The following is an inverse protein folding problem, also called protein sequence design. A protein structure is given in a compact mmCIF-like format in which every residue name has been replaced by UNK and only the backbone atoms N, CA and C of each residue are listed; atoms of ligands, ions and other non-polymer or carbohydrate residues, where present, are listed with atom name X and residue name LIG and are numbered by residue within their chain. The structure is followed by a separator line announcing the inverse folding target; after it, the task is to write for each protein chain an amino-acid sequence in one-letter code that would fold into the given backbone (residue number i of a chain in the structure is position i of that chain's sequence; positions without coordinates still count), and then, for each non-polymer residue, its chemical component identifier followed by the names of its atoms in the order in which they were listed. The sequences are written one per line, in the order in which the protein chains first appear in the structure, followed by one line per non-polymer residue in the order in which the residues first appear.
data_IF_698096449654
#
_entry.id   IF_698096449654
#
_cell.length_a   1.000
_cell.length_b   1.000
_cell.length_c   1.000
_cell.angle_alpha   90.00
_cell.angle_beta   90.00
_cell.angle_gamma   90.00
#
_symmetry.space_group_name_H-M   'P 1'
#
loop_
_entity.id
_entity.type
_entity.pdbx_description
1 polymer ?
2 non-polymer ?
3 non-polymer ?
4 water ?
#
# COMPACT_ATOMS: atom_id res chain seq x y z
N UNK A 58 21.79 13.73 31.77
CA UNK A 58 21.39 14.34 30.47
C UNK A 58 20.08 15.14 30.53
N UNK A 59 20.21 16.44 30.31
CA UNK A 59 19.08 17.24 29.87
C UNK A 59 19.28 17.37 28.34
N UNK A 60 18.23 17.65 27.60
CA UNK A 60 18.35 17.85 26.14
C UNK A 60 18.87 19.26 25.80
N UNK A 61 20.02 19.33 25.14
CA UNK A 61 20.65 20.62 24.78
C UNK A 61 20.84 20.67 23.26
N UNK A 62 20.32 21.73 22.63
CA UNK A 62 20.29 21.84 21.15
C UNK A 62 21.11 23.07 20.67
N UNK A 63 21.97 22.86 19.67
CA UNK A 63 22.85 23.97 19.21
C UNK A 63 22.15 24.96 18.27
N UNK A 64 22.75 26.14 18.12
CA UNK A 64 22.07 27.26 17.47
C UNK A 64 21.79 27.02 15.99
N UNK A 65 22.54 26.11 15.39
CA UNK A 65 22.41 25.85 13.96
C UNK A 65 21.34 24.81 13.65
N UNK A 66 20.78 24.15 14.67
CA UNK A 66 19.92 23.00 14.43
C UNK A 66 18.47 23.37 14.14
N UNK A 67 18.07 23.23 12.88
CA UNK A 67 16.66 23.38 12.49
C UNK A 67 15.93 22.04 12.56
N UNK A 68 14.62 22.12 12.72
CA UNK A 68 13.84 20.90 12.88
C UNK A 68 12.39 21.29 12.57
N UNK A 69 11.46 20.34 12.67
CA UNK A 69 10.02 20.71 12.55
C UNK A 69 9.62 22.02 13.27
N UNK A 70 10.07 22.20 14.50
CA UNK A 70 9.65 23.36 15.34
C UNK A 70 10.49 24.62 15.21
N UNK A 71 11.60 24.55 14.50
CA UNK A 71 12.57 25.65 14.53
C UNK A 71 13.23 25.85 13.17
N UNK A 72 13.17 27.09 12.68
CA UNK A 72 13.89 27.39 11.46
C UNK A 72 15.17 28.14 11.79
N UNK A 73 16.03 28.22 10.78
CA UNK A 73 17.23 29.07 10.81
C UNK A 73 17.16 30.05 9.62
N UNK A 74 18.04 31.07 9.61
CA UNK A 74 18.05 31.99 8.43
C UNK A 74 18.34 31.25 7.11
N UNK A 75 17.77 31.75 5.98
CA UNK A 75 16.93 32.94 5.80
C UNK A 75 15.46 32.82 6.21
N UNK A 76 14.93 31.59 6.33
CA UNK A 76 13.50 31.43 6.58
C UNK A 76 13.02 32.11 7.89
N UNK A 77 13.75 31.89 8.98
CA UNK A 77 13.40 32.46 10.29
C UNK A 77 13.26 33.98 10.28
N UNK A 78 13.89 34.62 9.30
CA UNK A 78 13.86 36.08 9.18
C UNK A 78 13.00 36.61 8.03
N UNK A 79 12.49 35.71 7.19
CA UNK A 79 11.82 36.11 5.95
C UNK A 79 10.42 36.70 6.12
N UNK A 80 10.05 37.62 5.22
CA UNK A 80 8.66 38.06 5.08
C UNK A 80 7.87 36.98 4.35
N UNK A 81 6.70 36.63 4.88
CA UNK A 81 5.98 35.44 4.43
C UNK A 81 4.76 35.74 3.57
N UNK A 82 4.65 35.01 2.46
CA UNK A 82 3.42 34.94 1.69
C UNK A 82 2.69 33.69 2.10
N UNK A 83 1.54 33.91 2.73
CA UNK A 83 0.78 32.90 3.46
C UNK A 83 -0.53 32.68 2.68
N UNK A 84 -0.91 31.41 2.44
CA UNK A 84 -2.18 31.13 1.75
C UNK A 84 -3.39 31.79 2.43
N UNK A 85 -4.49 31.93 1.68
CA UNK A 85 -5.73 32.44 2.24
C UNK A 85 -6.28 31.43 3.23
N UNK A 86 -7.03 31.91 4.23
CA UNK A 86 -7.63 31.01 5.20
C UNK A 86 -8.78 30.22 4.52
N UNK A 87 -8.75 28.88 4.64
CA UNK A 87 -9.91 28.17 4.12
C UNK A 87 -11.19 28.55 4.90
N UNK A 88 -12.30 28.72 4.18
CA UNK A 88 -13.56 29.05 4.86
C UNK A 88 -14.12 27.85 5.64
N UNK A 89 -14.30 28.02 6.95
CA UNK A 89 -14.87 26.97 7.81
C UNK A 89 -16.34 26.76 7.46
N UNK A 90 -16.88 25.56 7.66
CA UNK A 90 -18.25 25.26 7.24
C UNK A 90 -18.96 24.19 8.05
N UNK A 91 -18.21 23.37 8.77
CA UNK A 91 -18.83 22.27 9.52
C UNK A 91 -19.20 22.70 10.93
N UNK A 92 -20.39 22.30 11.39
CA UNK A 92 -20.81 22.53 12.76
C UNK A 92 -20.89 21.14 13.38
N UNK A 93 -20.16 20.92 14.45
CA UNK A 93 -20.13 19.59 15.10
C UNK A 93 -20.71 19.69 16.50
N UNK A 94 -21.65 18.80 16.83
CA UNK A 94 -22.15 18.70 18.21
C UNK A 94 -21.83 17.30 18.68
N UNK A 95 -21.26 17.19 19.89
CA UNK A 95 -21.03 15.88 20.53
C UNK A 95 -22.21 15.52 21.45
N UNK A 96 -22.95 14.49 21.09
CA UNK A 96 -24.21 14.17 21.77
C UNK A 96 -24.02 12.96 22.65
N UNK A 97 -24.19 13.15 23.96
CA UNK A 97 -24.17 12.03 24.87
C UNK A 97 -25.34 11.12 24.52
N UNK A 98 -25.07 9.81 24.44
CA UNK A 98 -26.18 8.89 24.22
C UNK A 98 -26.02 7.60 25.02
N UNK A 113 -22.05 -4.42 0.60
CA UNK A 113 -21.59 -5.74 0.14
C UNK A 113 -20.25 -6.13 0.77
N UNK A 114 -20.21 -6.15 2.10
CA UNK A 114 -18.99 -6.43 2.85
C UNK A 114 -19.12 -7.79 3.55
N UNK A 115 -18.00 -8.50 3.69
CA UNK A 115 -18.00 -9.84 4.25
C UNK A 115 -17.10 -9.84 5.48
N UNK A 116 -17.62 -10.25 6.65
CA UNK A 116 -16.78 -10.47 7.83
C UNK A 116 -16.30 -11.91 7.83
N UNK A 117 -14.99 -12.12 7.78
CA UNK A 117 -14.41 -13.47 7.65
C UNK A 117 -13.33 -13.73 8.71
N UNK A 118 -13.30 -14.95 9.26
CA UNK A 118 -12.25 -15.22 10.25
C UNK A 118 -10.89 -15.47 9.58
N UNK A 119 -9.81 -15.11 10.27
CA UNK A 119 -8.47 -15.55 9.91
C UNK A 119 -8.24 -16.95 10.48
N UNK A 120 -8.05 -17.96 9.63
CA UNK A 120 -7.88 -19.33 10.08
C UNK A 120 -6.41 -19.80 10.19
N UNK A 121 -5.49 -19.09 9.52
CA UNK A 121 -4.08 -19.48 9.56
C UNK A 121 -3.27 -18.25 9.22
N UNK A 122 -2.04 -18.18 9.75
CA UNK A 122 -1.07 -17.20 9.28
C UNK A 122 0.29 -17.83 9.39
N UNK A 123 1.16 -17.54 8.42
CA UNK A 123 2.52 -18.06 8.41
C UNK A 123 3.52 -16.95 8.10
N UNK A 124 4.61 -16.93 8.86
CA UNK A 124 5.76 -16.06 8.54
C UNK A 124 6.62 -16.72 7.46
N UNK A 125 6.74 -16.06 6.31
CA UNK A 125 7.41 -16.62 5.15
C UNK A 125 8.91 -16.30 5.11
N UNK A 126 9.34 -15.29 5.86
CA UNK A 126 10.70 -14.81 5.85
C UNK A 126 11.41 -15.29 7.10
N UNK A 127 12.74 -15.34 7.07
CA UNK A 127 13.51 -15.61 8.29
C UNK A 127 13.38 -14.46 9.28
N UNK A 128 13.71 -14.71 10.55
CA UNK A 128 13.63 -13.66 11.56
C UNK A 128 14.57 -12.47 11.26
N UNK A 129 15.62 -12.69 10.49
CA UNK A 129 16.59 -11.60 10.20
C UNK A 129 16.34 -10.95 8.84
N UNK A 130 15.22 -11.26 8.19
CA UNK A 130 14.92 -10.61 6.89
C UNK A 130 14.68 -9.12 7.12
N UNK A 131 15.12 -8.28 6.19
CA UNK A 131 14.91 -6.83 6.34
C UNK A 131 13.43 -6.43 6.36
N UNK A 132 12.58 -7.15 5.65
CA UNK A 132 11.14 -6.94 5.70
C UNK A 132 10.48 -8.26 6.04
N UNK A 133 9.49 -8.25 6.93
CA UNK A 133 8.76 -9.46 7.32
C UNK A 133 7.57 -9.66 6.38
N UNK A 134 7.49 -10.84 5.79
CA UNK A 134 6.39 -11.19 4.89
C UNK A 134 5.51 -12.25 5.57
N UNK A 135 4.19 -11.98 5.63
CA UNK A 135 3.22 -12.97 6.13
C UNK A 135 2.28 -13.44 5.04
N UNK A 136 1.91 -14.69 5.13
CA UNK A 136 0.79 -15.23 4.40
C UNK A 136 -0.37 -15.35 5.41
N UNK A 137 -1.54 -14.81 5.04
CA UNK A 137 -2.74 -14.87 5.89
C UNK A 137 -3.81 -15.65 5.12
N UNK A 138 -4.45 -16.61 5.80
CA UNK A 138 -5.59 -17.35 5.24
C UNK A 138 -6.89 -16.88 5.88
N UNK A 139 -7.85 -16.51 5.03
CA UNK A 139 -9.18 -16.20 5.46
C UNK A 139 -10.12 -17.34 5.11
N UNK A 140 -11.05 -17.62 6.02
CA UNK A 140 -12.08 -18.62 5.80
C UNK A 140 -13.33 -17.93 5.20
N UNK A 141 -13.55 -18.13 3.90
CA UNK A 141 -14.69 -17.51 3.19
C UNK A 141 -15.85 -18.49 3.06
N UNK A 142 -15.80 -19.59 3.82
CA UNK A 142 -16.79 -20.64 3.56
C UNK A 142 -18.24 -20.19 3.88
N UNK A 143 -18.41 -19.32 4.88
CA UNK A 143 -19.77 -18.92 5.24
C UNK A 143 -20.19 -17.60 4.55
N UNK A 144 -19.75 -17.44 3.31
CA UNK A 144 -20.04 -16.24 2.55
C UNK A 144 -20.42 -16.68 1.16
N UNK A 145 -20.94 -15.75 0.37
CA UNK A 145 -21.10 -16.03 -1.04
C UNK A 145 -19.98 -15.34 -1.88
N UNK A 146 -18.83 -15.08 -1.27
CA UNK A 146 -17.68 -14.43 -1.90
C UNK A 146 -17.03 -15.44 -2.82
N UNK A 147 -16.72 -15.02 -4.04
CA UNK A 147 -15.89 -15.82 -4.92
C UNK A 147 -14.78 -14.99 -5.57
N UNK A 148 -13.74 -15.70 -5.99
CA UNK A 148 -12.54 -15.05 -6.57
C UNK A 148 -11.84 -15.98 -7.53
N UNK A 149 -11.08 -15.37 -8.44
CA UNK A 149 -10.19 -16.12 -9.29
C UNK A 149 -8.77 -15.65 -9.02
N UNK A 150 -7.79 -16.51 -9.31
CA UNK A 150 -6.40 -16.15 -9.08
C UNK A 150 -6.11 -14.80 -9.79
N UNK A 151 -5.42 -13.90 -9.10
CA UNK A 151 -5.09 -12.60 -9.70
C UNK A 151 -6.06 -11.48 -9.34
N UNK A 152 -7.26 -11.83 -8.88
CA UNK A 152 -8.21 -10.82 -8.35
C UNK A 152 -7.61 -10.04 -7.18
N UNK A 153 -8.06 -8.80 -6.96
CA UNK A 153 -7.76 -8.10 -5.72
C UNK A 153 -9.03 -7.95 -4.89
N UNK A 154 -8.87 -7.85 -3.56
CA UNK A 154 -10.00 -7.50 -2.68
C UNK A 154 -9.54 -6.41 -1.71
N UNK A 155 -10.48 -5.68 -1.12
CA UNK A 155 -10.13 -4.62 -0.15
C UNK A 155 -10.32 -5.08 1.31
N UNK A 156 -9.40 -4.66 2.18
CA UNK A 156 -9.51 -4.94 3.63
C UNK A 156 -9.81 -3.63 4.33
N UNK A 157 -10.83 -3.67 5.20
CA UNK A 157 -11.26 -2.48 5.95
C UNK A 157 -10.51 -2.55 7.27
N UNK A 158 -9.60 -1.62 7.48
CA UNK A 158 -8.71 -1.68 8.63
C UNK A 158 -8.92 -0.44 9.51
N UNK A 159 -8.68 -0.57 10.84
CA UNK A 159 -8.78 0.56 11.75
C UNK A 159 -7.43 1.21 12.01
N UNK A 160 -7.47 2.42 12.54
CA UNK A 160 -6.28 3.01 13.14
C UNK A 160 -5.91 2.31 14.43
N UNK A 161 -4.68 2.51 14.90
CA UNK A 161 -4.27 1.85 16.12
C UNK A 161 -5.02 2.49 17.30
N UNK A 162 -5.42 1.68 18.28
CA UNK A 162 -6.14 2.22 19.45
C UNK A 162 -5.29 3.28 20.17
N UNK A 163 -3.99 3.01 20.30
CA UNK A 163 -3.10 3.93 21.00
C UNK A 163 -2.98 5.29 20.30
N UNK A 164 -2.94 5.29 18.97
CA UNK A 164 -2.90 6.56 18.24
C UNK A 164 -4.22 7.32 18.36
N UNK A 165 -5.34 6.60 18.29
CA UNK A 165 -6.66 7.24 18.45
C UNK A 165 -6.78 7.86 19.85
N UNK A 166 -6.39 7.09 20.88
CA UNK A 166 -6.46 7.61 22.26
C UNK A 166 -5.57 8.83 22.44
N UNK A 167 -4.34 8.74 21.97
CA UNK A 167 -3.39 9.87 22.04
C UNK A 167 -3.95 11.13 21.36
N UNK A 168 -4.56 10.98 20.20
CA UNK A 168 -5.14 12.13 19.52
C UNK A 168 -6.36 12.73 20.24
N UNK A 169 -7.29 11.88 20.69
CA UNK A 169 -8.43 12.41 21.43
C UNK A 169 -7.98 13.08 22.75
N UNK A 170 -7.01 12.47 23.43
CA UNK A 170 -6.46 13.11 24.66
C UNK A 170 -5.87 14.48 24.36
N UNK A 171 -5.12 14.56 23.25
CA UNK A 171 -4.54 15.83 22.82
C UNK A 171 -5.58 16.89 22.45
N UNK A 172 -6.77 16.47 22.03
CA UNK A 172 -7.82 17.42 21.67
C UNK A 172 -8.76 17.74 22.83
N UNK A 173 -8.46 17.13 23.99
CA UNK A 173 -9.28 17.24 25.20
C UNK A 173 -10.64 16.59 24.99
N UNK A 174 -10.66 15.43 24.33
CA UNK A 174 -11.90 14.74 23.97
C UNK A 174 -11.97 13.29 24.38
N UNK A 175 -10.94 12.78 25.06
CA UNK A 175 -10.92 11.36 25.47
C UNK A 175 -12.18 11.00 26.27
N UNK A 176 -12.61 11.93 27.15
CA UNK A 176 -13.77 11.69 28.01
C UNK A 176 -15.07 11.81 27.24
N UNK A 177 -15.01 12.27 25.99
CA UNK A 177 -16.18 12.34 25.11
C UNK A 177 -16.18 11.27 24.00
N UNK A 178 -15.25 10.31 24.09
CA UNK A 178 -15.09 9.32 23.02
C UNK A 178 -16.36 8.53 22.65
N UNK A 179 -17.29 8.33 23.59
CA UNK A 179 -18.51 7.58 23.26
C UNK A 179 -19.69 8.50 22.88
N UNK A 180 -19.49 9.82 22.89
CA UNK A 180 -20.51 10.75 22.40
C UNK A 180 -20.66 10.58 20.89
N UNK A 182 -21.32 11.87 17.03
CA UNK A 182 -20.90 13.08 16.32
C UNK A 182 -22.04 13.49 15.39
N UNK A 183 -22.61 14.64 15.66
CA UNK A 183 -23.72 15.17 14.87
C UNK A 183 -23.22 16.30 14.01
N UNK A 184 -23.45 16.22 12.70
CA UNK A 184 -22.84 17.19 11.78
C UNK A 184 -23.88 18.01 11.04
N UNK A 185 -23.60 19.31 10.90
CA UNK A 185 -24.47 20.21 10.11
C UNK A 185 -23.57 21.21 9.39
N UNK A 186 -24.13 21.92 8.42
CA UNK A 186 -23.40 23.02 7.78
C UNK A 186 -23.67 24.29 8.56
N UNK A 187 -22.62 25.04 8.89
CA UNK A 187 -22.74 26.28 9.65
C UNK A 187 -23.62 27.21 8.83
N UNK A 188 -24.58 27.87 9.48
CA UNK A 188 -25.43 28.85 8.79
C UNK A 188 -24.60 30.03 8.22
N UNK A 189 -23.58 30.48 8.96
CA UNK A 189 -22.82 31.68 8.59
C UNK A 189 -21.58 31.45 7.69
N UNK A 190 -21.46 30.24 7.13
CA UNK A 190 -20.30 29.86 6.28
C UNK A 190 -20.15 30.71 5.00
N UNK A 191 -18.89 30.94 4.62
CA UNK A 191 -18.58 31.65 3.38
C UNK A 191 -18.14 30.68 2.28
N UNK A 192 -18.19 29.38 2.58
CA UNK A 192 -17.82 28.34 1.61
C UNK A 192 -19.01 27.97 0.73
N UNK A 193 -18.94 28.36 -0.54
CA UNK A 193 -19.99 27.99 -1.52
C UNK A 193 -19.91 26.50 -1.84
N UNK A 194 -21.08 25.88 -1.99
CA UNK A 194 -21.14 24.45 -2.33
C UNK A 194 -20.80 23.51 -1.18
N UNK A 195 -20.80 24.04 0.05
CA UNK A 195 -20.44 23.23 1.22
C UNK A 195 -21.40 22.05 1.44
N UNK A 196 -20.82 20.85 1.54
CA UNK A 196 -21.59 19.63 1.81
C UNK A 196 -20.92 18.86 2.94
N UNK A 197 -21.68 17.97 3.56
CA UNK A 197 -21.17 17.13 4.64
C UNK A 197 -20.27 16.02 4.08
N UNK A 198 -19.09 15.78 4.72
CA UNK A 198 -18.15 14.72 4.34
C UNK A 198 -18.81 13.36 4.26
N UNK A 199 -18.81 12.77 3.07
CA UNK A 199 -19.49 11.50 2.85
C UNK A 199 -18.93 10.37 3.72
N UNK A 200 -17.65 10.50 4.07
CA UNK A 200 -16.91 9.43 4.75
C UNK A 200 -17.08 9.45 6.28
N UNK A 201 -17.86 10.41 6.80
CA UNK A 201 -18.18 10.44 8.24
C UNK A 201 -19.67 10.08 8.40
N UNK A 202 -19.96 8.86 8.92
CA UNK A 202 -21.35 8.49 9.04
C UNK A 202 -21.98 9.26 10.19
N UNK A 203 -23.17 9.78 9.93
CA UNK A 203 -23.90 10.64 10.87
C UNK A 203 -24.24 9.87 12.14
N UNK A 204 -23.97 10.47 13.31
CA UNK A 204 -24.42 9.89 14.58
C UNK A 204 -23.66 8.69 15.14
N UNK A 205 -22.50 8.37 14.53
CA UNK A 205 -21.55 7.40 15.09
C UNK A 205 -20.71 7.98 16.21
N UNK A 206 -20.14 7.13 17.05
CA UNK A 206 -19.35 7.66 18.17
C UNK A 206 -18.05 8.31 17.67
N UNK A 207 -17.56 9.25 18.46
CA UNK A 207 -16.30 9.91 18.19
C UNK A 207 -15.19 8.87 18.04
N UNK A 208 -15.18 7.90 18.94
CA UNK A 208 -14.25 6.78 18.95
C UNK A 208 -14.27 6.06 17.60
N UNK A 209 -15.48 5.76 17.15
CA UNK A 209 -15.68 4.97 15.94
C UNK A 209 -15.16 5.71 14.75
N UNK A 210 -15.48 7.01 14.67
CA UNK A 210 -15.10 7.81 13.52
C UNK A 210 -13.58 7.97 13.45
N UNK A 211 -12.93 8.22 14.58
CA UNK A 211 -11.47 8.28 14.55
C UNK A 211 -10.79 6.93 14.31
N UNK A 212 -11.42 5.85 14.74
CA UNK A 212 -10.82 4.52 14.56
C UNK A 212 -10.97 4.02 13.12
N UNK A 213 -12.16 4.19 12.55
CA UNK A 213 -12.51 3.52 11.29
C UNK A 213 -12.76 4.43 10.07
N UNK A 214 -12.91 5.74 10.28
CA UNK A 214 -13.40 6.62 9.18
C UNK A 214 -12.39 7.69 8.74
N UNK A 215 -11.45 8.02 9.60
CA UNK A 215 -10.54 9.12 9.29
C UNK A 215 -9.11 8.62 9.14
N UNK A 216 -8.43 9.10 8.11
CA UNK A 216 -7.02 8.79 7.92
C UNK A 216 -6.20 9.75 8.78
N UNK A 217 -6.12 9.44 10.07
CA UNK A 217 -5.43 10.31 11.01
C UNK A 217 -3.93 10.35 10.72
N UNK A 218 -3.44 9.37 9.95
CA UNK A 218 -2.03 9.35 9.51
C UNK A 218 -1.69 10.34 8.38
N UNK A 219 -2.69 10.92 7.74
CA UNK A 219 -2.46 11.73 6.54
C UNK A 219 -1.49 12.88 6.80
N UNK A 220 -0.63 13.19 5.82
CA UNK A 220 0.26 14.33 5.98
C UNK A 220 -0.58 15.60 5.80
N UNK A 221 -0.58 16.49 6.80
CA UNK A 221 -1.38 17.71 6.74
C UNK A 221 -0.96 18.58 5.56
N UNK A 222 -1.91 18.97 4.71
CA UNK A 222 -1.64 19.86 3.60
C UNK A 222 -1.37 21.26 4.13
N UNK A 223 -0.78 22.11 3.28
CA UNK A 223 -0.45 23.49 3.65
C UNK A 223 -1.69 24.30 4.05
N UNK A 224 -2.82 24.03 3.42
CA UNK A 224 -4.09 24.70 3.77
C UNK A 224 -4.59 24.29 5.17
N UNK A 225 -4.30 23.06 5.58
CA UNK A 225 -4.63 22.62 6.92
C UNK A 225 -3.71 23.35 7.92
N UNK A 226 -2.40 23.39 7.64
CA UNK A 226 -1.45 24.12 8.49
C UNK A 226 -1.90 25.59 8.63
N UNK A 227 -2.33 26.16 7.50
CA UNK A 227 -2.84 27.55 7.48
C UNK A 227 -3.97 27.79 8.49
N UNK A 228 -4.95 26.88 8.47
CA UNK A 228 -6.06 26.96 9.41
C UNK A 228 -5.62 26.76 10.85
N UNK A 229 -4.59 25.94 11.10
CA UNK A 229 -4.12 25.71 12.46
C UNK A 229 -3.40 26.93 13.05
N UNK A 230 -2.82 27.76 12.20
CA UNK A 230 -2.21 29.06 12.58
C UNK A 230 -3.15 29.83 13.52
N UNK A 231 -4.41 29.95 13.11
CA UNK A 231 -5.42 30.71 13.83
C UNK A 231 -5.80 30.20 15.24
N UNK A 232 -5.52 28.92 15.51
CA UNK A 232 -5.78 28.30 16.80
C UNK A 232 -4.51 28.05 17.64
N UNK A 233 -3.42 28.74 17.30
CA UNK A 233 -2.14 28.59 17.99
C UNK A 233 -1.84 29.91 18.68
N UNK A 234 -1.68 29.86 20.00
CA UNK A 234 -1.57 31.08 20.80
C UNK A 234 -0.12 31.53 21.04
N UNK A 235 0.82 30.59 21.04
CA UNK A 235 2.21 30.94 21.33
C UNK A 235 2.84 31.58 20.11
N UNK A 236 3.51 32.71 20.32
CA UNK A 236 4.08 33.53 19.24
C UNK A 236 5.07 32.79 18.35
N UNK A 237 6.04 32.09 18.94
CA UNK A 237 7.00 31.33 18.13
C UNK A 237 6.33 30.17 17.38
N UNK A 238 5.45 29.44 18.07
CA UNK A 238 4.77 28.28 17.44
C UNK A 238 3.93 28.76 16.26
N UNK A 239 3.14 29.82 16.48
CA UNK A 239 2.34 30.45 15.41
C UNK A 239 3.20 30.83 14.20
N UNK A 240 4.32 31.52 14.47
CA UNK A 240 5.29 31.89 13.43
C UNK A 240 5.80 30.67 12.68
N UNK A 241 6.07 29.58 13.39
CA UNK A 241 6.59 28.40 12.71
C UNK A 241 5.57 27.77 11.74
N UNK A 242 4.31 27.68 12.17
CA UNK A 242 3.27 27.13 11.28
C UNK A 242 3.05 28.03 10.07
N UNK A 243 3.12 29.36 10.28
CA UNK A 243 3.07 30.31 9.17
C UNK A 243 4.18 30.04 8.15
N UNK A 244 5.40 29.82 8.64
CA UNK A 244 6.54 29.48 7.78
C UNK A 244 6.27 28.21 6.96
N UNK A 245 5.83 27.18 7.66
CA UNK A 245 5.63 25.86 7.07
C UNK A 245 4.56 25.86 5.97
N UNK A 246 3.61 26.79 6.04
CA UNK A 246 2.59 26.86 4.98
C UNK A 246 2.86 27.96 3.94
N UNK A 247 3.95 28.70 4.10
CA UNK A 247 4.28 29.84 3.23
C UNK A 247 5.01 29.42 1.96
N UNK A 248 4.96 30.28 0.94
CA UNK A 248 5.88 30.15 -0.23
C UNK A 248 7.33 29.92 0.21
N UNK A 249 7.81 30.78 1.10
CA UNK A 249 9.21 30.79 1.55
C UNK A 249 9.62 29.52 2.28
N UNK A 250 8.63 28.88 2.89
CA UNK A 250 8.86 27.71 3.73
C UNK A 250 8.74 26.37 3.03
N UNK A 251 8.64 26.39 1.69
CA UNK A 251 8.38 25.14 0.91
C UNK A 251 9.41 24.04 1.16
N UNK A 252 10.67 24.43 1.26
CA UNK A 252 11.75 23.46 1.52
C UNK A 252 11.65 22.88 2.93
N UNK A 253 11.33 23.70 3.93
CA UNK A 253 11.13 23.18 5.31
C UNK A 253 9.90 22.29 5.36
N UNK A 254 8.84 22.68 4.66
CA UNK A 254 7.66 21.82 4.57
C UNK A 254 8.03 20.46 3.99
N UNK A 255 8.76 20.46 2.87
CA UNK A 255 9.05 19.22 2.15
C UNK A 255 9.95 18.36 3.02
N UNK A 256 10.91 18.99 3.69
CA UNK A 256 11.82 18.26 4.59
C UNK A 256 11.16 17.72 5.86
N UNK A 257 10.50 18.60 6.59
CA UNK A 257 10.09 18.33 7.97
C UNK A 257 8.66 17.83 8.11
N UNK A 258 7.86 18.00 7.07
CA UNK A 258 6.48 17.55 7.10
C UNK A 258 6.26 16.42 6.10
N UNK A 259 6.50 16.68 4.81
CA UNK A 259 6.28 15.67 3.76
C UNK A 259 7.24 14.49 3.87
N UNK A 260 8.55 14.72 3.78
CA UNK A 260 9.53 13.62 3.76
C UNK A 260 9.55 12.86 5.09
N UNK A 261 9.23 13.58 6.17
CA UNK A 261 9.30 13.05 7.52
C UNK A 261 8.07 12.22 7.84
N UNK A 263 5.00 13.41 8.66
CA UNK A 263 4.40 13.93 9.88
C UNK A 263 2.89 13.81 9.74
N UNK A 264 2.22 13.44 10.83
CA UNK A 264 0.75 13.36 10.84
C UNK A 264 0.23 14.40 11.81
N UNK A 265 -1.09 14.63 11.82
CA UNK A 265 -1.71 15.60 12.75
C UNK A 265 -1.24 15.47 14.21
N UNK A 266 -1.25 14.26 14.73
CA UNK A 266 -0.80 14.05 16.11
C UNK A 266 0.62 14.59 16.33
N UNK A 267 1.55 14.26 15.42
CA UNK A 267 2.95 14.65 15.56
C UNK A 267 2.99 16.16 15.60
N UNK A 268 2.22 16.77 14.72
CA UNK A 268 2.18 18.22 14.62
C UNK A 268 1.65 18.88 15.88
N UNK A 269 0.56 18.33 16.43
CA UNK A 269 -0.05 18.89 17.63
C UNK A 269 0.88 18.72 18.82
N UNK A 270 1.58 17.58 18.92
CA UNK A 270 2.53 17.37 20.01
C UNK A 270 3.72 18.32 19.92
N UNK A 271 4.16 18.61 18.70
CA UNK A 271 5.28 19.53 18.49
C UNK A 271 4.88 20.99 18.65
N UNK A 272 3.59 21.31 18.44
CA UNK A 272 3.11 22.68 18.70
C UNK A 272 2.04 22.70 19.82
N UNK A 273 2.46 22.55 21.10
CA UNK A 273 1.47 22.33 22.17
C UNK A 273 0.42 23.41 22.39
N UNK A 274 0.67 24.63 21.88
CA UNK A 274 -0.32 25.70 22.01
C UNK A 274 -1.39 25.69 20.93
N UNK A 275 -1.30 24.76 19.99
CA UNK A 275 -2.29 24.68 18.93
C UNK A 275 -3.48 23.90 19.45
N UNK A 276 -4.63 24.58 19.52
CA UNK A 276 -5.83 23.99 20.09
C UNK A 276 -6.96 24.14 19.10
N UNK A 277 -7.00 23.25 18.09
CA UNK A 277 -8.00 23.42 17.07
C UNK A 277 -9.32 22.79 17.48
N UNK A 278 -10.42 23.30 16.91
CA UNK A 278 -11.71 22.68 17.18
C UNK A 278 -11.90 21.38 16.39
N UNK A 279 -12.69 20.46 16.94
CA UNK A 279 -12.98 19.18 16.26
C UNK A 279 -13.55 19.44 14.85
N UNK A 280 -14.35 20.49 14.68
CA UNK A 280 -14.93 20.81 13.35
C UNK A 280 -13.86 21.01 12.28
N UNK A 281 -12.79 21.72 12.63
CA UNK A 281 -11.65 21.95 11.71
C UNK A 281 -10.97 20.64 11.26
N UNK A 282 -10.73 19.74 12.21
CA UNK A 282 -10.15 18.44 11.89
C UNK A 282 -11.04 17.72 10.90
N UNK A 283 -12.36 17.75 11.13
CA UNK A 283 -13.28 16.99 10.27
C UNK A 283 -13.43 17.60 8.89
N UNK A 284 -13.00 18.85 8.74
CA UNK A 284 -12.94 19.50 7.45
C UNK A 284 -11.70 19.07 6.64
N UNK A 285 -10.65 18.58 7.30
CA UNK A 285 -9.39 18.33 6.63
C UNK A 285 -8.87 16.91 6.63
N UNK A 286 -9.27 16.09 7.60
CA UNK A 286 -8.76 14.72 7.65
C UNK A 286 -9.50 13.95 6.55
N UNK A 287 -8.76 13.20 5.71
CA UNK A 287 -9.44 12.46 4.65
C UNK A 287 -10.04 11.13 5.09
N UNK A 288 -10.76 10.48 4.19
CA UNK A 288 -11.31 9.15 4.46
C UNK A 288 -10.18 8.15 4.72
N UNK A 289 -10.38 7.29 5.71
CA UNK A 289 -9.51 6.14 5.93
C UNK A 289 -9.81 5.11 4.84
N UNK A 290 -8.94 4.96 3.87
CA UNK A 290 -9.25 4.06 2.75
C UNK A 290 -9.00 2.59 3.08
N UNK A 291 -9.85 1.70 2.56
CA UNK A 291 -9.47 0.30 2.64
C UNK A 291 -8.21 0.01 1.81
N UNK A 292 -7.41 -0.98 2.22
CA UNK A 292 -6.18 -1.35 1.49
C UNK A 292 -6.47 -2.59 0.67
N UNK A 293 -6.18 -2.58 -0.65
CA UNK A 293 -6.34 -3.79 -1.46
C UNK A 293 -5.20 -4.81 -1.34
N UNK A 294 -5.54 -6.10 -1.44
CA UNK A 294 -4.52 -7.18 -1.48
C UNK A 294 -4.88 -8.14 -2.64
N UNK A 295 -3.86 -8.84 -3.14
CA UNK A 295 -4.05 -9.71 -4.29
C UNK A 295 -4.37 -11.11 -3.77
N UNK A 296 -5.27 -11.83 -4.45
CA UNK A 296 -5.51 -13.21 -4.10
C UNK A 296 -4.28 -14.05 -4.43
N UNK A 297 -3.79 -14.82 -3.44
CA UNK A 297 -2.54 -15.57 -3.59
C UNK A 297 -2.84 -17.07 -3.51
N UNK A 298 -4.04 -17.46 -3.95
CA UNK A 298 -4.47 -18.87 -3.91
C UNK A 298 -5.51 -19.08 -5.02
N UNK A 299 -5.83 -20.35 -5.29
CA UNK A 299 -6.98 -20.75 -6.09
C UNK A 299 -7.97 -21.48 -5.16
N UNK A 300 -9.25 -21.15 -5.34
CA UNK A 300 -10.34 -21.90 -4.69
C UNK A 300 -10.35 -23.40 -5.04
N UNK A 301 -9.75 -23.75 -6.18
CA UNK A 301 -9.67 -25.19 -6.54
C UNK A 301 -8.71 -25.94 -5.60
N UNK A 302 -7.70 -25.24 -5.12
CA UNK A 302 -6.61 -25.81 -4.35
C UNK A 302 -6.88 -25.77 -2.82
N UNK A 303 -7.46 -24.68 -2.34
CA UNK A 303 -7.81 -24.47 -0.94
C UNK A 303 -9.29 -24.09 -0.87
N UNK A 304 -10.18 -25.08 -1.07
CA UNK A 304 -11.61 -24.78 -1.11
C UNK A 304 -12.09 -24.14 0.19
N UNK A 305 -12.84 -23.04 0.07
CA UNK A 305 -13.39 -22.36 1.25
C UNK A 305 -12.44 -21.35 1.86
N UNK A 306 -11.25 -21.20 1.26
CA UNK A 306 -10.20 -20.33 1.80
C UNK A 306 -9.78 -19.28 0.77
N UNK A 307 -9.18 -18.20 1.26
CA UNK A 307 -8.59 -17.15 0.42
C UNK A 307 -7.25 -16.80 1.07
N UNK A 308 -6.15 -16.86 0.32
CA UNK A 308 -4.87 -16.45 0.89
C UNK A 308 -4.44 -15.11 0.34
N UNK A 309 -3.71 -14.36 1.15
CA UNK A 309 -2.98 -13.21 0.66
C UNK A 309 -1.64 -13.10 1.37
N UNK A 310 -0.75 -12.30 0.78
CA UNK A 310 0.65 -12.23 1.19
C UNK A 310 1.02 -10.77 1.28
N UNK A 311 1.66 -10.36 2.36
CA UNK A 311 2.08 -8.95 2.47
C UNK A 311 3.36 -8.78 3.31
N UNK A 312 4.14 -7.75 2.97
CA UNK A 312 5.24 -7.28 3.82
C UNK A 312 4.64 -6.34 4.86
N UNK A 313 5.12 -6.46 6.09
CA UNK A 313 4.71 -5.51 7.12
C UNK A 313 5.49 -4.23 6.81
N UNK A 314 4.76 -3.14 6.56
CA UNK A 314 5.41 -1.85 6.19
C UNK A 314 5.95 -1.21 7.45
N UNK A 315 7.22 -0.80 7.42
CA UNK A 315 7.80 -0.04 8.53
C UNK A 315 8.49 1.18 7.97
N UNK A 316 8.32 2.32 8.61
CA UNK A 316 8.89 3.55 8.09
C UNK A 316 9.23 4.49 9.25
N UNK A 317 10.17 5.39 9.01
CA UNK A 317 10.58 6.41 9.99
C UNK A 317 9.64 7.61 9.95
N UNK A 318 9.25 8.07 11.14
CA UNK A 318 8.24 9.13 11.32
C UNK A 318 8.66 10.19 12.31
N UNK A 319 7.89 11.28 12.37
CA UNK A 319 8.13 12.39 13.31
C UNK A 319 7.91 12.02 14.80
N UNK A 320 7.18 10.93 15.08
CA UNK A 320 6.92 10.52 16.48
C UNK A 320 8.20 10.60 17.32
N UNK A 321 8.11 11.29 18.46
CA UNK A 321 9.27 11.61 19.30
C UNK A 321 9.74 10.46 20.23
N UNK A 322 8.80 9.60 20.61
CA UNK A 322 9.05 8.51 21.59
C UNK A 322 9.00 7.16 20.89
N UNK A 323 9.09 7.20 19.56
CA UNK A 323 8.86 6.06 18.70
C UNK A 323 9.79 6.19 17.50
N UNK A 324 10.53 5.14 17.18
CA UNK A 324 11.42 5.28 16.02
C UNK A 324 10.73 4.86 14.72
N UNK A 325 10.19 3.65 14.70
CA UNK A 325 9.52 3.15 13.52
C UNK A 325 8.03 3.11 13.76
N UNK A 326 7.28 3.41 12.71
CA UNK A 326 5.84 3.28 12.69
C UNK A 326 5.55 2.11 11.75
N UNK A 327 4.50 1.35 11.99
CA UNK A 327 4.07 0.39 11.01
C UNK A 327 3.00 1.00 10.14
N UNK A 328 2.79 0.44 8.95
CA UNK A 328 1.68 0.85 8.11
C UNK A 328 0.38 0.57 8.86
N UNK A 329 -0.69 1.29 8.51
CA UNK A 329 -1.97 1.14 9.22
C UNK A 329 -2.53 -0.28 9.03
N UNK A 330 -2.64 -0.73 7.78
CA UNK A 330 -3.30 -2.03 7.55
C UNK A 330 -2.36 -3.17 7.93
N UNK A 331 -1.11 -3.15 7.45
CA UNK A 331 -0.21 -4.28 7.75
C UNK A 331 0.19 -4.36 9.24
N UNK A 332 0.28 -3.21 9.91
CA UNK A 332 0.55 -3.19 11.37
C UNK A 332 -0.61 -3.81 12.15
N UNK A 333 -1.83 -3.49 11.75
CA UNK A 333 -3.03 -4.09 12.33
C UNK A 333 -3.10 -5.62 12.08
N UNK A 334 -2.90 -6.03 10.83
CA UNK A 334 -2.96 -7.47 10.47
C UNK A 334 -1.92 -8.24 11.27
N UNK A 335 -0.72 -7.66 11.41
CA UNK A 335 0.33 -8.32 12.16
C UNK A 335 -0.05 -8.52 13.65
N UNK A 336 -0.74 -7.55 14.23
CA UNK A 336 -1.19 -7.66 15.62
C UNK A 336 -2.27 -8.73 15.74
N UNK A 337 -3.20 -8.72 14.81
CA UNK A 337 -4.32 -9.66 14.82
C UNK A 337 -3.91 -11.11 14.80
N UNK A 338 -2.87 -11.41 14.02
CA UNK A 338 -2.47 -12.80 13.74
C UNK A 338 -1.43 -13.33 14.73
N UNK A 339 -0.98 -12.49 15.66
CA UNK A 339 0.05 -12.90 16.63
C UNK A 339 -0.30 -14.21 17.35
N UNK A 340 -1.59 -14.45 17.59
CA UNK A 340 -2.06 -15.65 18.31
C UNK A 340 -2.45 -16.79 17.37
N UNK A 341 -2.51 -16.50 16.06
CA UNK A 341 -2.75 -17.49 15.04
C UNK A 341 -1.40 -18.02 14.51
N UNK A 342 -0.38 -17.18 14.62
CA UNK A 342 0.95 -17.45 14.08
C UNK A 342 1.69 -18.49 14.94
N UNK A 358 -11.21 -17.06 16.60
CA UNK A 358 -10.36 -16.48 15.57
C UNK A 358 -10.68 -14.99 15.39
N UNK A 359 -9.66 -14.15 15.11
CA UNK A 359 -9.99 -12.78 14.79
C UNK A 359 -10.69 -12.70 13.43
N UNK A 360 -11.51 -11.66 13.24
CA UNK A 360 -12.28 -11.48 12.01
C UNK A 360 -11.95 -10.14 11.35
N UNK A 361 -12.00 -10.10 10.03
CA UNK A 361 -11.74 -8.86 9.30
C UNK A 361 -12.85 -8.73 8.26
N UNK A 362 -13.13 -7.49 7.87
CA UNK A 362 -14.13 -7.22 6.87
C UNK A 362 -13.47 -6.96 5.53
N UNK A 363 -13.99 -7.61 4.50
CA UNK A 363 -13.44 -7.44 3.18
C UNK A 363 -14.55 -7.21 2.19
N UNK A 364 -14.19 -6.66 1.02
CA UNK A 364 -15.09 -6.64 -0.11
C UNK A 364 -14.37 -6.81 -1.45
N UNK A 365 -15.08 -7.38 -2.45
CA UNK A 365 -14.41 -7.60 -3.69
C UNK A 365 -14.23 -6.31 -4.48
N UNK A 366 -13.24 -6.31 -5.35
CA UNK A 366 -13.14 -5.30 -6.38
C UNK A 366 -14.13 -5.71 -7.46
N UNK A 367 -14.74 -4.72 -8.10
CA UNK A 367 -15.71 -4.96 -9.16
C UNK A 367 -15.01 -5.47 -10.42
N UNK A 368 -13.98 -4.75 -10.84
CA UNK A 368 -13.23 -5.10 -12.05
C UNK A 368 -11.90 -5.71 -11.63
N UNK A 369 -11.63 -6.89 -12.16
CA UNK A 369 -10.30 -7.49 -12.03
C UNK A 369 -9.87 -7.93 -13.44
N UNK A 370 -8.61 -7.70 -13.81
CA UNK A 370 -8.15 -8.07 -15.16
C UNK A 370 -6.83 -8.88 -15.20
N UNK A 371 -6.23 -9.06 -14.04
CA UNK A 371 -4.97 -9.74 -13.98
C UNK A 371 -5.21 -11.26 -13.88
N UNK A 372 -5.74 -11.85 -14.94
CA UNK A 372 -6.17 -13.27 -14.87
C UNK A 372 -5.40 -14.15 -15.84
N UNK A 373 -5.33 -15.43 -15.51
CA UNK A 373 -4.90 -16.45 -16.46
C UNK A 373 -5.68 -16.36 -17.78
N UNK A 374 -5.02 -16.72 -18.90
CA UNK A 374 -5.79 -16.74 -20.15
C UNK A 374 -6.93 -17.76 -20.07
N UNK A 375 -8.06 -17.42 -20.68
CA UNK A 375 -9.17 -18.38 -20.78
C UNK A 375 -8.70 -19.70 -21.41
N UNK A 376 -7.83 -19.58 -22.42
CA UNK A 376 -7.34 -20.73 -23.17
C UNK A 376 -6.09 -21.28 -22.46
N UNK A 377 -6.24 -22.46 -21.82
CA UNK A 377 -5.14 -23.02 -21.04
C UNK A 377 -3.93 -23.48 -21.88
N UNK A 378 -4.06 -23.53 -23.21
CA UNK A 378 -2.92 -23.90 -24.05
C UNK A 378 -1.91 -22.76 -24.25
N UNK A 379 -2.32 -21.53 -23.93
CA UNK A 379 -1.51 -20.34 -24.18
C UNK A 379 -0.38 -20.28 -23.13
N UNK A 380 0.88 -20.15 -23.60
CA UNK A 380 2.00 -20.10 -22.67
C UNK A 380 2.05 -18.75 -21.96
N UNK A 381 2.61 -18.72 -20.75
CA UNK A 381 2.64 -17.45 -20.01
C UNK A 381 3.96 -17.24 -19.30
N UNK A 382 4.28 -15.97 -19.05
CA UNK A 382 5.50 -15.61 -18.41
C UNK A 382 5.08 -14.72 -17.23
N UNK A 383 5.58 -15.04 -16.04
CA UNK A 383 5.15 -14.33 -14.80
C UNK A 383 6.40 -13.69 -14.22
N UNK A 384 6.36 -12.40 -13.92
CA UNK A 384 7.51 -11.72 -13.36
C UNK A 384 7.03 -11.10 -12.03
N UNK A 385 7.59 -11.56 -10.91
CA UNK A 385 7.08 -11.14 -9.61
C UNK A 385 8.16 -11.20 -8.55
N UNK A 386 8.96 -10.13 -8.44
CA UNK A 386 9.97 -10.01 -7.38
C UNK A 386 9.32 -9.76 -6.03
N UNK A 387 9.94 -10.31 -4.99
CA UNK A 387 9.38 -10.20 -3.63
C UNK A 387 7.93 -10.64 -3.52
N UNK A 388 7.13 -9.85 -2.82
CA UNK A 388 5.72 -10.22 -2.60
C UNK A 388 4.90 -10.15 -3.87
N UNK A 389 5.46 -9.54 -4.92
CA UNK A 389 4.89 -9.62 -6.28
C UNK A 389 4.66 -11.04 -6.78
N UNK A 390 5.28 -12.04 -6.15
CA UNK A 390 5.04 -13.44 -6.50
C UNK A 390 3.59 -13.85 -6.21
N UNK A 391 2.94 -13.12 -5.30
CA UNK A 391 1.66 -13.57 -4.68
C UNK A 391 0.58 -14.09 -5.65
N UNK A 392 0.18 -13.30 -6.67
CA UNK A 392 -0.87 -13.77 -7.60
C UNK A 392 -0.43 -15.04 -8.37
N UNK A 393 0.88 -15.19 -8.56
CA UNK A 393 1.41 -16.31 -9.37
C UNK A 393 1.38 -17.62 -8.61
N UNK A 394 1.47 -17.55 -7.29
CA UNK A 394 1.14 -18.75 -6.48
C UNK A 394 -0.32 -19.20 -6.71
N UNK A 395 -1.24 -18.25 -6.72
CA UNK A 395 -2.63 -18.54 -7.11
C UNK A 395 -2.71 -19.15 -8.52
N UNK A 396 -2.03 -18.54 -9.50
CA UNK A 396 -2.04 -19.05 -10.91
C UNK A 396 -1.58 -20.53 -10.93
N UNK A 397 -0.48 -20.82 -10.25
CA UNK A 397 0.11 -22.17 -10.27
C UNK A 397 -0.76 -23.22 -9.54
N UNK A 398 -1.35 -22.82 -8.41
CA UNK A 398 -2.26 -23.75 -7.72
C UNK A 398 -3.46 -24.04 -8.64
N UNK A 399 -3.94 -23.01 -9.33
CA UNK A 399 -5.13 -23.18 -10.19
C UNK A 399 -4.79 -24.15 -11.33
N UNK A 400 -3.65 -23.93 -11.96
CA UNK A 400 -3.23 -24.83 -13.03
C UNK A 400 -2.90 -26.25 -12.58
N UNK A 401 -2.33 -26.40 -11.39
CA UNK A 401 -2.12 -27.77 -10.87
C UNK A 401 -3.42 -28.56 -10.80
N UNK A 402 -4.46 -27.93 -10.27
CA UNK A 402 -5.80 -28.55 -10.19
C UNK A 402 -6.43 -28.83 -11.55
N UNK A 403 -6.41 -27.83 -12.43
CA UNK A 403 -6.81 -28.01 -13.85
C UNK A 403 -6.12 -29.20 -14.54
N UNK A 404 -4.80 -29.32 -14.35
CA UNK A 404 -4.04 -30.44 -14.93
C UNK A 404 -4.39 -31.82 -14.36
N UNK A 405 -4.63 -31.88 -13.05
CA UNK A 405 -5.13 -33.09 -12.41
C UNK A 405 -6.46 -33.55 -12.99
N UNK A 406 -7.32 -32.58 -13.31
CA UNK A 406 -8.62 -32.86 -13.87
C UNK A 406 -8.45 -33.50 -15.24
N UNK A 407 -7.54 -32.94 -16.03
CA UNK A 407 -7.34 -33.38 -17.40
C UNK A 407 -5.89 -33.64 -17.71
N UNK A 408 -5.38 -34.82 -17.32
CA UNK A 408 -4.02 -35.11 -17.79
C UNK A 408 -4.10 -35.29 -19.32
N UNK A 409 -2.96 -35.23 -20.00
CA UNK A 409 -2.92 -35.30 -21.47
C UNK A 409 -3.60 -34.08 -22.13
N UNK A 410 -4.04 -33.12 -21.31
CA UNK A 410 -4.57 -31.86 -21.83
C UNK A 410 -3.43 -31.07 -22.45
N UNK A 411 -3.76 -30.14 -23.35
CA UNK A 411 -2.77 -29.25 -23.96
C UNK A 411 -2.63 -28.02 -23.06
N UNK A 412 -1.57 -27.99 -22.23
CA UNK A 412 -1.36 -26.89 -21.29
C UNK A 412 -0.13 -26.07 -21.66
N UNK A 413 -0.31 -24.77 -21.77
CA UNK A 413 0.81 -23.93 -22.15
C UNK A 413 1.90 -23.94 -21.10
N UNK A 414 3.12 -23.68 -21.54
CA UNK A 414 4.23 -23.48 -20.60
C UNK A 414 3.92 -22.35 -19.60
N UNK A 415 4.54 -22.44 -18.43
CA UNK A 415 4.44 -21.42 -17.38
C UNK A 415 5.88 -21.16 -16.93
N UNK A 416 6.32 -19.92 -17.14
CA UNK A 416 7.63 -19.46 -16.69
C UNK A 416 7.44 -18.51 -15.54
N UNK A 417 8.30 -18.62 -14.54
CA UNK A 417 8.30 -17.64 -13.44
C UNK A 417 9.70 -17.07 -13.26
N UNK A 418 9.78 -15.75 -13.31
CA UNK A 418 10.97 -15.01 -12.92
C UNK A 418 10.68 -14.43 -11.53
N UNK A 419 11.41 -14.93 -10.55
CA UNK A 419 11.27 -14.47 -9.16
C UNK A 419 12.58 -13.79 -8.73
N UNK A 420 12.48 -12.79 -7.87
CA UNK A 420 13.68 -12.13 -7.39
C UNK A 420 13.50 -11.90 -5.91
N UNK A 421 14.58 -12.05 -5.15
CA UNK A 421 14.60 -11.59 -3.73
C UNK A 421 16.01 -11.15 -3.38
N UNK A 422 16.24 -10.75 -2.13
CA UNK A 422 17.57 -10.24 -1.70
C UNK A 422 18.55 -11.35 -1.38
N UNK A 423 18.09 -12.38 -0.65
CA UNK A 423 19.00 -13.39 -0.11
C UNK A 423 18.37 -14.74 -0.22
N UNK A 424 19.10 -15.70 -0.78
CA UNK A 424 18.58 -17.06 -0.89
C UNK A 424 18.16 -17.63 0.49
N UNK A 425 18.91 -17.27 1.52
CA UNK A 425 18.69 -17.82 2.88
C UNK A 425 17.81 -16.94 3.79
N UNK A 426 17.16 -15.91 3.23
CA UNK A 426 16.26 -15.08 4.09
C UNK A 426 14.85 -14.87 3.54
N UNK A 427 14.74 -14.50 2.27
CA UNK A 427 13.46 -14.02 1.73
C UNK A 427 13.08 -14.70 0.41
N UNK A 428 13.50 -15.95 0.28
CA UNK A 428 13.14 -16.75 -0.88
C UNK A 428 11.75 -17.31 -0.65
N UNK A 429 10.75 -16.47 -0.92
CA UNK A 429 9.36 -16.87 -0.66
C UNK A 429 8.96 -18.09 -1.41
N UNK A 430 8.21 -18.96 -0.72
CA UNK A 430 7.56 -20.15 -1.32
C UNK A 430 8.55 -21.15 -1.95
N UNK A 431 9.77 -21.15 -1.47
CA UNK A 431 10.81 -22.01 -2.08
C UNK A 431 10.32 -23.45 -2.24
N UNK A 432 9.78 -24.02 -1.17
CA UNK A 432 9.33 -25.41 -1.23
C UNK A 432 8.15 -25.63 -2.17
N UNK A 433 7.20 -24.70 -2.17
CA UNK A 433 6.03 -24.85 -3.01
C UNK A 433 6.45 -24.74 -4.49
N UNK A 434 7.36 -23.81 -4.79
CA UNK A 434 7.83 -23.68 -6.16
C UNK A 434 8.49 -24.99 -6.64
N UNK A 435 9.28 -25.62 -5.77
CA UNK A 435 9.92 -26.87 -6.09
C UNK A 435 8.85 -27.93 -6.42
N UNK A 436 7.79 -27.96 -5.62
CA UNK A 436 6.65 -28.88 -5.85
C UNK A 436 6.05 -28.63 -7.24
N UNK A 437 5.77 -27.37 -7.55
CA UNK A 437 5.26 -27.04 -8.87
C UNK A 437 6.17 -27.51 -10.02
N UNK A 438 7.47 -27.32 -9.87
CA UNK A 438 8.41 -27.76 -10.89
C UNK A 438 8.45 -29.31 -10.98
N UNK A 439 8.47 -29.95 -9.83
CA UNK A 439 8.58 -31.42 -9.79
C UNK A 439 7.40 -32.03 -10.53
N UNK A 440 6.22 -31.46 -10.33
CA UNK A 440 5.01 -31.96 -10.96
C UNK A 440 4.69 -31.44 -12.35
N UNK A 441 5.61 -30.66 -12.93
CA UNK A 441 5.48 -30.17 -14.28
C UNK A 441 4.45 -29.10 -14.49
N UNK A 442 4.08 -28.41 -13.42
CA UNK A 442 3.06 -27.34 -13.56
C UNK A 442 3.79 -26.06 -13.91
N UNK A 443 4.83 -25.76 -13.12
CA UNK A 443 5.75 -24.69 -13.44
C UNK A 443 6.78 -25.27 -14.40
N UNK A 444 6.91 -24.67 -15.59
CA UNK A 444 7.79 -25.20 -16.64
C UNK A 444 9.25 -24.80 -16.39
N UNK A 445 9.46 -23.51 -16.09
CA UNK A 445 10.79 -22.96 -15.83
C UNK A 445 10.72 -21.99 -14.66
N UNK A 446 11.74 -22.01 -13.82
CA UNK A 446 11.85 -21.05 -12.72
C UNK A 446 13.21 -20.39 -12.76
N UNK A 447 13.25 -19.06 -12.79
CA UNK A 447 14.53 -18.35 -12.81
C UNK A 447 14.55 -17.38 -11.65
N UNK A 448 15.45 -17.60 -10.71
CA UNK A 448 15.43 -16.79 -9.48
C UNK A 448 16.70 -15.95 -9.41
N UNK A 449 16.54 -14.67 -9.10
CA UNK A 449 17.69 -13.78 -8.90
C UNK A 449 17.81 -13.37 -7.43
N UNK A 450 19.05 -13.23 -6.94
CA UNK A 450 19.31 -12.84 -5.55
C UNK A 450 20.13 -11.59 -5.57
N UNK A 451 19.52 -10.49 -5.15
CA UNK A 451 20.11 -9.18 -5.42
C UNK A 451 21.24 -8.84 -4.47
N UNK A 452 21.30 -9.50 -3.31
CA UNK A 452 22.32 -9.11 -2.32
C UNK A 452 23.22 -10.24 -1.90
N UNK A 453 23.12 -11.38 -2.56
CA UNK A 453 24.03 -12.52 -2.29
C UNK A 453 25.31 -12.38 -3.10
N UNK A 454 26.41 -12.84 -2.53
CA UNK A 454 27.74 -12.87 -3.17
C UNK A 454 27.87 -14.02 -4.20
N UNK A 455 28.78 -13.87 -5.18
CA UNK A 455 29.06 -14.96 -6.15
C UNK A 455 29.82 -16.11 -5.51
N UNK A 462 26.39 -13.52 -11.40
CA UNK A 462 25.00 -14.02 -11.45
C UNK A 462 23.95 -12.88 -11.64
N UNK A 463 22.75 -13.25 -12.10
CA UNK A 463 21.61 -12.32 -12.20
C UNK A 463 21.28 -11.68 -10.85
N UNK A 464 21.28 -10.36 -10.83
CA UNK A 464 20.89 -9.61 -9.66
C UNK A 464 19.37 -9.38 -9.55
N UNK A 465 18.75 -9.00 -10.67
CA UNK A 465 17.32 -8.70 -10.70
C UNK A 465 16.58 -9.52 -11.77
N UNK A 466 15.25 -9.55 -11.70
CA UNK A 466 14.47 -10.36 -12.65
C UNK A 466 14.74 -9.98 -14.11
N UNK A 467 14.94 -8.70 -14.39
CA UNK A 467 15.16 -8.29 -15.81
C UNK A 467 16.47 -8.85 -16.39
N UNK A 468 17.46 -9.07 -15.52
CA UNK A 468 18.70 -9.76 -15.91
C UNK A 468 18.45 -11.18 -16.40
N UNK A 469 17.66 -11.97 -15.65
CA UNK A 469 17.30 -13.30 -16.09
C UNK A 469 16.39 -13.27 -17.33
N UNK A 470 15.50 -12.29 -17.39
CA UNK A 470 14.64 -12.20 -18.58
C UNK A 470 15.51 -12.03 -19.86
N UNK A 471 16.50 -11.16 -19.78
CA UNK A 471 17.43 -10.94 -20.89
C UNK A 471 18.25 -12.19 -21.28
N UNK A 472 18.65 -12.99 -20.30
CA UNK A 472 19.37 -14.25 -20.55
C UNK A 472 18.53 -15.27 -21.30
N UNK A 473 17.21 -15.11 -21.22
CA UNK A 473 16.31 -16.01 -21.91
C UNK A 473 15.49 -15.26 -22.93
N UNK A 474 16.08 -14.22 -23.49
CA UNK A 474 15.40 -13.35 -24.46
C UNK A 474 14.84 -14.09 -25.66
N UNK A 475 15.57 -15.10 -26.14
CA UNK A 475 15.12 -15.82 -27.34
C UNK A 475 13.77 -16.48 -27.09
N UNK A 476 13.69 -17.23 -25.98
CA UNK A 476 12.45 -17.91 -25.59
C UNK A 476 11.31 -16.94 -25.26
N UNK A 477 11.64 -15.86 -24.56
CA UNK A 477 10.65 -14.84 -24.19
C UNK A 477 10.04 -14.22 -25.44
N UNK A 478 10.87 -13.80 -26.39
CA UNK A 478 10.35 -13.22 -27.63
C UNK A 478 9.46 -14.19 -28.42
N UNK A 479 9.90 -15.43 -28.54
CA UNK A 479 9.13 -16.45 -29.23
C UNK A 479 7.76 -16.72 -28.61
N UNK A 480 7.69 -16.90 -27.29
CA UNK A 480 6.44 -17.04 -26.58
C UNK A 480 5.50 -15.85 -26.88
N UNK A 481 6.00 -14.64 -26.76
CA UNK A 481 5.13 -13.50 -26.99
C UNK A 481 4.77 -13.24 -28.46
N UNK A 482 5.70 -13.46 -29.37
CA UNK A 482 5.51 -12.99 -30.75
C UNK A 482 5.15 -14.10 -31.71
N UNK A 483 5.41 -15.35 -31.32
CA UNK A 483 5.03 -16.45 -32.18
C UNK A 483 4.00 -17.41 -31.58
N UNK A 484 3.85 -17.38 -30.26
CA UNK A 484 3.00 -18.34 -29.58
C UNK A 484 1.78 -17.74 -28.87
N UNK A 485 1.50 -16.47 -29.13
CA UNK A 485 0.31 -15.74 -28.61
C UNK A 485 0.38 -15.65 -27.08
N UNK A 486 1.59 -15.67 -26.54
CA UNK A 486 1.71 -15.69 -25.10
C UNK A 486 1.33 -14.42 -24.37
N UNK A 487 1.14 -14.57 -23.07
CA UNK A 487 0.90 -13.42 -22.20
C UNK A 487 2.04 -13.27 -21.23
N UNK A 488 2.35 -12.04 -20.88
CA UNK A 488 3.33 -11.78 -19.86
C UNK A 488 2.67 -10.91 -18.77
N UNK A 489 2.97 -11.22 -17.49
CA UNK A 489 2.37 -10.59 -16.30
C UNK A 489 3.49 -10.08 -15.41
N UNK A 490 3.38 -8.83 -14.96
CA UNK A 490 4.40 -8.23 -14.11
C UNK A 490 3.66 -7.74 -12.86
N UNK A 491 4.11 -8.19 -11.68
CA UNK A 491 3.44 -7.79 -10.46
C UNK A 491 4.49 -7.35 -9.44
N UNK A 492 4.24 -6.25 -8.74
CA UNK A 492 5.04 -6.00 -7.57
C UNK A 492 4.93 -4.57 -7.12
N UNK A 493 5.66 -4.23 -6.07
CA UNK A 493 5.39 -2.94 -5.42
C UNK A 493 6.00 -1.75 -6.16
N UNK A 494 7.16 -1.92 -6.81
CA UNK A 494 7.91 -0.79 -7.44
C UNK A 494 7.51 -0.48 -8.90
N UNK A 495 7.22 0.80 -9.15
CA UNK A 495 7.05 1.27 -10.54
C UNK A 495 8.40 1.23 -11.27
N UNK A 496 9.50 1.40 -10.51
CA UNK A 496 10.86 1.21 -10.99
C UNK A 496 11.07 -0.17 -11.58
N UNK A 497 10.66 -1.22 -10.85
CA UNK A 497 10.79 -2.58 -11.36
C UNK A 497 10.02 -2.73 -12.67
N UNK A 498 8.79 -2.23 -12.72
CA UNK A 498 7.97 -2.33 -13.91
C UNK A 498 8.63 -1.66 -15.13
N UNK A 499 9.14 -0.45 -14.98
CA UNK A 499 9.87 0.25 -16.04
C UNK A 499 11.13 -0.52 -16.47
N UNK A 500 11.90 -1.04 -15.51
CA UNK A 500 13.10 -1.81 -15.83
C UNK A 500 12.78 -3.10 -16.60
N UNK A 501 11.67 -3.74 -16.26
CA UNK A 501 11.29 -4.96 -16.96
C UNK A 501 10.82 -4.57 -18.39
N UNK A 502 10.06 -3.51 -18.48
CA UNK A 502 9.65 -2.98 -19.78
C UNK A 502 10.85 -2.66 -20.68
N UNK A 503 11.85 -1.97 -20.13
CA UNK A 503 13.01 -1.61 -20.92
C UNK A 503 13.83 -2.82 -21.35
N UNK A 504 13.88 -3.87 -20.51
CA UNK A 504 14.54 -5.15 -20.86
C UNK A 504 13.83 -5.79 -22.03
N UNK A 505 12.49 -5.77 -21.97
CA UNK A 505 11.69 -6.35 -23.04
C UNK A 505 11.92 -5.62 -24.37
N UNK A 506 12.06 -4.29 -24.31
CA UNK A 506 12.35 -3.52 -25.52
C UNK A 506 13.68 -4.00 -26.14
N UNK A 507 14.70 -4.19 -25.31
CA UNK A 507 16.00 -4.65 -25.80
C UNK A 507 15.93 -6.03 -26.42
N UNK A 508 15.22 -6.91 -25.74
CA UNK A 508 15.10 -8.30 -26.19
C UNK A 508 14.41 -8.39 -27.55
N UNK A 509 13.30 -7.66 -27.70
CA UNK A 509 12.57 -7.68 -28.97
C UNK A 509 13.42 -7.07 -30.11
N UNK A 510 14.05 -5.93 -29.83
CA UNK A 510 14.95 -5.31 -30.82
C UNK A 510 16.05 -6.29 -31.26
N UNK A 511 16.72 -6.91 -30.29
CA UNK A 511 17.77 -7.88 -30.56
C UNK A 511 17.28 -9.14 -31.28
N UNK A 512 16.20 -9.75 -30.81
CA UNK A 512 15.77 -11.07 -31.31
C UNK A 512 15.08 -11.02 -32.65
N UNK A 513 14.31 -9.96 -32.90
CA UNK A 513 13.64 -9.83 -34.16
C UNK A 513 14.45 -8.98 -35.15
N UNK A 514 15.41 -8.21 -34.65
CA UNK A 514 16.24 -7.36 -35.51
C UNK A 514 15.46 -6.16 -35.98
N UNK A 515 14.75 -5.50 -35.05
CA UNK A 515 13.95 -4.33 -35.41
C UNK A 515 14.48 -3.13 -34.66
N UNK A 516 14.08 -1.93 -35.09
CA UNK A 516 14.47 -0.70 -34.40
C UNK A 516 13.87 -0.63 -33.00
N UNK A 517 14.58 0.06 -32.10
CA UNK A 517 14.12 0.30 -30.73
C UNK A 517 12.69 0.87 -30.70
N UNK A 518 12.43 1.87 -31.52
CA UNK A 518 11.06 2.42 -31.61
C UNK A 518 10.01 1.37 -32.00
N UNK A 519 10.28 0.54 -32.99
CA UNK A 519 9.33 -0.52 -33.33
C UNK A 519 9.15 -1.52 -32.16
N UNK A 520 10.21 -1.81 -31.40
CA UNK A 520 10.05 -2.68 -30.19
C UNK A 520 9.16 -2.06 -29.12
N UNK A 521 9.34 -0.74 -28.89
CA UNK A 521 8.50 0.00 -27.94
C UNK A 521 7.03 -0.08 -28.32
N UNK A 522 6.74 0.16 -29.60
CA UNK A 522 5.40 0.10 -30.13
C UNK A 522 4.87 -1.33 -30.06
N UNK A 523 5.74 -2.32 -30.25
CA UNK A 523 5.29 -3.73 -30.10
C UNK A 523 4.72 -3.98 -28.70
N UNK A 524 5.45 -3.56 -27.67
CA UNK A 524 5.01 -3.75 -26.30
C UNK A 524 3.75 -2.95 -26.00
N UNK A 525 3.64 -1.73 -26.56
CA UNK A 525 2.45 -0.96 -26.36
C UNK A 525 1.24 -1.72 -26.92
N UNK A 526 1.41 -2.33 -28.09
CA UNK A 526 0.34 -3.06 -28.74
C UNK A 526 0.01 -4.36 -27.93
N UNK A 527 1.02 -5.02 -27.40
CA UNK A 527 0.76 -6.17 -26.50
C UNK A 527 -0.09 -5.77 -25.30
N UNK A 528 0.17 -4.57 -24.72
CA UNK A 528 -0.65 -4.10 -23.61
C UNK A 528 -2.06 -3.83 -24.13
N UNK A 529 -2.19 -3.17 -25.27
CA UNK A 529 -3.54 -2.90 -25.81
C UNK A 529 -4.33 -4.17 -26.09
N UNK A 530 -3.62 -5.21 -26.51
CA UNK A 530 -4.21 -6.52 -26.82
C UNK A 530 -4.42 -7.37 -25.53
N UNK A 531 -4.08 -6.80 -24.36
CA UNK A 531 -4.26 -7.46 -23.04
C UNK A 531 -3.41 -8.74 -22.92
N UNK A 532 -2.26 -8.73 -23.60
CA UNK A 532 -1.29 -9.84 -23.43
C UNK A 532 -0.04 -9.45 -22.64
N UNK A 533 0.04 -8.19 -22.22
CA UNK A 533 1.11 -7.70 -21.37
C UNK A 533 0.34 -6.96 -20.31
N UNK A 534 0.24 -7.61 -19.14
CA UNK A 534 -0.51 -7.10 -18.02
C UNK A 534 0.37 -6.72 -16.82
N UNK A 535 -0.05 -5.69 -16.10
CA UNK A 535 0.73 -5.24 -14.96
C UNK A 535 -0.16 -5.09 -13.74
N UNK A 536 0.36 -5.49 -12.58
CA UNK A 536 -0.32 -5.26 -11.30
C UNK A 536 0.70 -4.67 -10.36
N UNK A 537 0.78 -3.34 -10.38
CA UNK A 537 1.81 -2.60 -9.62
C UNK A 537 1.14 -1.92 -8.42
N UNK A 538 1.80 -2.04 -7.27
CA UNK A 538 1.11 -1.83 -5.99
C UNK A 538 1.36 -0.47 -5.39
N UNK A 539 2.29 0.30 -5.98
CA UNK A 539 2.62 1.63 -5.47
C UNK A 539 2.90 2.62 -6.61
#
# INVERSE_FOLDING_TARGET
GSPEFGALPVASPASLRTDLVKSELLHIESQVELLRFDDSGRKDSEVLKQNAVNSNQSNVVIEDFESSLTRSVPPLSQASLNIPGLPPEYLQVHLQESLGQEESQVSVTSADPVFQVPISKAVQLTTNDAIKTTLLVELDISNTDFSYQPGDAFSVICPNSDSEVQSLLQRLQLEDKREHXVLLKIKADTKKKGATLPQHIPAGCSLQFIFTWCLEIRAIPKKAFLRALVDYTSDSAEKRRLQELCSKQGAADYSRFVRDAXACLLDLLLAFPSCQPPLSLLLEHLPKLQPRPYSCASSSLFHPGKLHFVFNIVEFLSTATTEVLRKGVCTGWLALLVASVLQPNIHASHEDSGKALAPKISIFPRTTNSFHLPDDPSIPIIMVGPGTGIAPFIGFLQHREKLQEQHPDGNFGAMWLFFGCRHKDRDYLFRKELRHFLKHGILTHLKVSFSRDAPVGEEEAPAKYVQDNIQLHGQQVARILLQENGHIYVCGDAKNMAKDVHDALVQIISKEVGVEKLEAMKTLATLKEEKRYLQDIWS
#
